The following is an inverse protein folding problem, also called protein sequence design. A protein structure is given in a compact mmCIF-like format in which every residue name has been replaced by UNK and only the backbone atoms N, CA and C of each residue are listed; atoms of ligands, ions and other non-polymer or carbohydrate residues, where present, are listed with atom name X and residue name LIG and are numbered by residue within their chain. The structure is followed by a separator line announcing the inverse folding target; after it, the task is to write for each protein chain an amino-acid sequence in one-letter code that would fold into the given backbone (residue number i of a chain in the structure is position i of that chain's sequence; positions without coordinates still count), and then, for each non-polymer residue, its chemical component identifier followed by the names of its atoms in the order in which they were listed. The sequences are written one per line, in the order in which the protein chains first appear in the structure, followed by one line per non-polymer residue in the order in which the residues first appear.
data_IF_423835430186
#
_entry.id   IF_423835430186
#
_cell.length_a   1.000
_cell.length_b   1.000
_cell.length_c   1.000
_cell.angle_alpha   90.00
_cell.angle_beta   90.00
_cell.angle_gamma   90.00
#
_symmetry.space_group_name_H-M   'P 1'
#
loop_
_entity.id
_entity.type
_entity.pdbx_description
1 polymer ?
#
# COMPACT_ATOMS: atom_id res chain seq x y z
N UNK A 1 3.30 1.59 11.20
CA UNK A 1 3.86 1.31 9.64
C UNK A 1 5.25 0.83 10.04
N UNK A 2 5.71 -0.65 9.05
CA UNK A 2 7.23 -1.02 9.08
C UNK A 2 8.15 -0.01 8.44
N UNK A 3 9.00 0.31 9.05
CA UNK A 3 10.25 1.19 8.36
C UNK A 3 10.43 0.92 7.03
N UNK A 4 10.87 0.15 6.22
CA UNK A 4 11.31 -0.57 5.22
C UNK A 4 10.03 -0.44 4.33
N UNK A 5 9.13 -0.71 4.21
CA UNK A 5 7.60 -0.76 3.69
C UNK A 5 7.52 1.23 3.48
N UNK A 6 7.69 2.03 4.55
CA UNK A 6 7.46 3.48 4.50
C UNK A 6 9.19 4.11 3.32
N UNK A 7 10.45 3.46 3.23
CA UNK A 7 11.36 3.71 2.96
C UNK A 7 11.09 3.49 1.14
N UNK A 8 10.74 1.96 0.84
CA UNK A 8 9.65 2.07 -0.08
C UNK A 8 8.87 2.59 -0.79
N UNK A 9 7.82 3.21 -0.11
CA UNK A 9 6.59 3.40 -0.28
C UNK A 9 7.37 5.53 -1.23
N UNK A 10 8.11 5.78 0.02
CA UNK A 10 8.80 7.07 -0.36
C UNK A 10 9.71 7.24 -1.82
N UNK A 11 9.91 5.91 -1.79
CA UNK A 11 11.03 6.06 -3.08
C UNK A 11 10.52 5.62 -4.52
N UNK A 12 9.35 4.59 -4.42
CA UNK A 12 8.72 4.17 -5.59
C UNK A 12 7.21 4.81 -5.80
N UNK A 13 6.80 4.95 -4.96
CA UNK A 13 5.04 5.11 -4.50
C UNK A 13 4.69 6.40 -4.40
N UNK A 14 5.58 7.86 -5.52
CA UNK A 14 5.05 8.83 -5.23
C UNK A 14 3.51 9.45 -5.30
N UNK A 15 2.87 10.24 -4.31
CA UNK A 15 1.97 10.11 -3.91
C UNK A 15 0.89 8.92 -3.36
N UNK A 16 1.46 8.07 -2.58
CA UNK A 16 0.81 7.38 -1.90
C UNK A 16 0.18 8.05 -0.60
N UNK A 17 -1.06 7.51 -0.34
CA UNK A 17 -1.98 8.08 0.94
C UNK A 17 -1.98 6.98 1.98
N UNK A 18 -2.36 7.40 3.29
CA UNK A 18 -2.41 6.74 4.60
C UNK A 18 -3.43 6.77 5.39
N UNK A 19 -4.26 5.65 5.53
CA UNK A 19 -5.05 6.21 6.41
C UNK A 19 -5.31 5.25 7.43
N UNK A 20 -6.03 5.53 8.69
CA UNK A 20 -5.80 4.91 9.94
C UNK A 20 -7.48 4.76 10.06
N UNK A 21 -7.62 3.77 10.25
CA UNK A 21 -9.08 3.01 10.89
C UNK A 21 -9.11 3.44 12.59
N UNK A 22 -10.65 3.58 12.66
CA UNK A 22 -10.94 3.67 14.27
C UNK A 22 -10.07 2.54 14.96
N UNK A 23 -10.12 1.36 14.23
CA UNK A 23 -9.17 -0.17 15.17
C UNK A 23 -7.90 0.10 15.41
N UNK A 24 -7.57 1.11 14.92
CA UNK A 24 -5.96 1.89 14.79
C UNK A 24 -5.23 1.03 13.97
N UNK A 25 -5.65 0.50 12.67
CA UNK A 25 -4.99 0.10 11.46
C UNK A 25 -5.16 0.83 10.33
N UNK A 26 -3.78 0.46 9.73
CA UNK A 26 -3.78 1.72 8.87
C UNK A 26 -3.69 0.64 7.10
N UNK A 27 -4.37 1.82 6.31
CA UNK A 27 -4.36 1.23 4.99
C UNK A 27 -3.62 2.72 4.10
N UNK A 28 -2.99 1.51 3.36
CA UNK A 28 -2.28 2.43 2.28
C UNK A 28 -2.54 2.48 1.24
N UNK A 29 -2.94 3.52 0.47
CA UNK A 29 -3.81 3.69 -1.09
C UNK A 29 -2.26 4.16 -2.15
N UNK A 30 -2.03 3.54 -2.71
CA UNK A 30 -1.22 3.37 -3.88
C UNK A 30 -1.56 3.63 -4.79
N UNK A 31 -1.49 4.91 -5.81
CA UNK A 31 -1.47 5.48 -7.05
C UNK A 31 -1.76 4.73 -8.12
N UNK A 32 -2.72 4.13 -9.19
CA UNK A 32 -2.60 3.05 -10.58
C UNK A 32 -1.36 2.91 -11.31
N UNK A 33 -0.86 4.40 -11.28
CA UNK A 33 0.43 4.50 -12.14
C UNK A 33 1.08 3.20 -11.78
N UNK A 34 1.63 3.37 -10.52
CA UNK A 34 2.66 2.52 -9.74
C UNK A 34 2.22 1.03 -8.94
N UNK A 35 0.84 0.94 -9.00
CA UNK A 35 0.21 -0.60 -8.49
C UNK A 35 0.57 -1.41 -8.52
N UNK A 36 0.84 -1.75 -10.33
CA UNK A 36 1.40 -3.05 -10.27
C UNK A 36 2.95 -3.54 -9.57
N UNK A 37 3.77 -2.73 -9.57
CA UNK A 37 5.04 -2.40 -8.64
C UNK A 37 5.25 -2.90 -7.31
N UNK A 38 4.06 -2.38 -6.90
CA UNK A 38 3.91 -2.27 -5.58
C UNK A 38 2.98 -3.67 -5.31
N UNK A 39 2.52 -3.75 -5.80
CA UNK A 39 1.16 -5.38 -5.94
C UNK A 39 2.17 -6.26 -6.30
N UNK A 40 3.15 -6.16 -6.98
CA UNK A 40 4.95 -7.61 -6.90
C UNK A 40 5.77 -7.61 -5.63
N UNK A 41 6.15 -5.92 -5.55
CA UNK A 41 6.78 -5.66 -4.10
C UNK A 41 6.17 -6.25 -2.90
N UNK A 42 4.88 -6.06 -2.36
CA UNK A 42 3.98 -6.76 -1.10
C UNK A 42 3.62 -7.78 -1.48
N UNK A 43 3.88 -8.40 -2.33
CA UNK A 43 3.18 -9.65 -2.90
C UNK A 43 4.90 -10.38 -2.18
N UNK A 44 5.75 -10.12 -2.45
CA UNK A 44 7.34 -10.81 -2.47
C UNK A 44 7.74 -10.69 -0.84
N UNK A 45 7.46 -9.66 -0.79
CA UNK A 45 8.03 -9.46 0.50
C UNK A 45 7.59 -9.17 1.93
N UNK A 46 6.27 -8.87 1.60
CA UNK A 46 5.06 -8.81 2.69
C UNK A 46 4.06 -9.53 2.27
N UNK A 47 3.82 -10.83 1.77
CA UNK A 47 3.33 -11.74 1.95
C UNK A 47 1.66 -11.87 2.77
N UNK A 48 1.62 -11.43 4.23
CA UNK A 48 1.04 -11.65 4.99
C UNK A 48 -0.37 -10.20 4.90
N UNK A 49 0.69 -9.33 4.14
CA UNK A 49 -0.65 -8.26 3.68
C UNK A 49 -1.76 -8.40 2.74
N UNK A 50 -2.55 -7.84 3.47
CA UNK A 50 -3.82 -7.99 1.99
C UNK A 50 -3.60 -6.91 1.48
N UNK A 51 -3.65 -6.90 -0.03
CA UNK A 51 -3.73 -5.59 -1.32
C UNK A 51 -5.51 -6.20 -1.41
N UNK A 52 -5.96 -5.09 -2.29
CA UNK A 52 -7.05 -4.81 -3.01
C UNK A 52 -7.26 -3.59 -3.90
N UNK A 53 -7.72 -3.62 -5.06
CA UNK A 53 -8.02 -2.36 -5.82
C UNK A 53 -9.31 -1.76 -5.27
N UNK A 54 -8.91 -0.31 -5.26
CA UNK A 54 -10.36 0.41 -4.62
C UNK A 54 -10.39 1.81 -5.51
N UNK A 55 -11.55 2.95 -5.17
CA UNK A 55 -11.85 3.27 -6.41
C UNK A 55 -11.72 3.46 -7.57
N UNK A 56 -12.57 2.34 -8.32
CA UNK A 56 -12.61 1.80 -9.49
C UNK A 56 -11.23 1.64 -10.10
N UNK A 57 -10.41 1.13 -9.23
CA UNK A 57 -8.91 0.30 -10.00
C UNK A 57 -8.21 1.45 -9.98
N UNK A 58 -8.20 2.92 -9.67
CA UNK A 58 -7.54 4.34 -9.40
C UNK A 58 -6.75 4.25 -8.05
N UNK A 59 -6.73 2.86 -7.59
CA UNK A 59 -6.00 2.86 -6.17
C UNK A 59 -5.55 1.24 -5.56
N UNK A 60 -4.65 0.89 -5.38
CA UNK A 60 -4.41 -0.36 -4.67
C UNK A 60 -4.07 -0.03 -3.37
N UNK A 61 -5.19 -0.42 -2.39
CA UNK A 61 -4.98 -0.50 -1.25
C UNK A 61 -4.23 -1.63 -0.39
N UNK A 62 -3.05 -1.56 0.20
CA UNK A 62 -2.27 -2.10 1.40
C UNK A 62 -3.06 -2.48 2.81
N UNK A 63 -3.81 -3.35 3.48
CA UNK A 63 -4.02 -3.56 4.72
C UNK A 63 -3.13 -3.56 5.43
N UNK A 64 -2.55 -2.91 6.67
CA UNK A 64 -1.43 -2.96 7.19
C UNK A 64 -2.39 -3.20 8.92
N UNK A 65 -1.74 -4.62 9.53
CA UNK A 65 -2.04 -4.31 10.69
C UNK A 65 -1.25 -4.43 11.87
#
# INVERSE_FOLDING_TARGET
MNPNIKKWLDKNATGYEVQTTNEGKSIVFVPSIVADEAFKYFNKFHPSLKTEWRGNYSWLAIFMS
#
